data_IF_489005817448
#
_entry.id   IF_489005817448
#
_cell.length_a   1.000
_cell.length_b   1.000
_cell.length_c   1.000
_cell.angle_alpha   90.00
_cell.angle_beta   90.00
_cell.angle_gamma   90.00
#
_symmetry.space_group_name_H-M   'P 1'
#
loop_
_entity.id
_entity.type
_entity.pdbx_description
1 polymer ?
#
# COMPACT_ATOMS: atom_id res chain seq x y z
N UNK A 1 15.90 10.39 -7.31
CA UNK A 1 14.73 10.60 -7.19
C UNK A 1 13.55 9.57 -6.61
N UNK A 2 13.03 9.90 -6.14
CA UNK A 2 11.72 8.93 -5.42
C UNK A 2 10.25 9.37 -5.98
N UNK A 3 9.74 8.82 -6.32
CA UNK A 3 8.04 9.01 -6.81
C UNK A 3 7.10 7.99 -5.37
N UNK A 4 6.23 7.96 -5.20
CA UNK A 4 5.24 7.44 -4.93
C UNK A 4 3.87 6.60 -5.24
N UNK A 5 2.64 5.92 -5.28
CA UNK A 5 1.50 5.84 -5.49
C UNK A 5 0.70 5.01 -4.42
N UNK A 6 -0.25 6.14 -4.02
CA UNK A 6 -0.87 6.01 -2.89
C UNK A 6 -2.28 4.79 -3.42
N UNK A 7 -2.84 3.25 -2.94
CA UNK A 7 -4.14 2.94 -2.96
C UNK A 7 -4.83 3.04 -1.71
N UNK A 8 -6.29 2.52 -2.01
CA UNK A 8 -7.23 2.23 -0.89
C UNK A 8 -8.18 1.25 -1.23
N UNK A 9 -8.20 0.50 0.15
CA UNK A 9 -9.31 -0.68 -0.34
C UNK A 9 -10.12 -1.04 1.22
N UNK A 10 -11.13 -1.33 1.16
CA UNK A 10 -11.55 -2.01 2.37
C UNK A 10 -12.00 -3.00 2.42
N UNK A 11 -11.31 -3.58 4.15
CA UNK A 11 -11.17 -4.56 4.37
C UNK A 11 -11.70 -5.08 6.00
N UNK A 12 -11.65 -6.75 6.11
CA UNK A 12 -12.39 -7.09 7.12
C UNK A 12 -10.76 -7.50 7.76
N UNK A 13 -10.30 -7.66 9.30
CA UNK A 13 -9.44 -8.40 9.55
C UNK A 13 -9.56 -8.42 11.43
N UNK A 14 -9.11 -9.28 12.14
CA UNK A 14 -8.02 -9.01 13.65
C UNK A 14 -7.12 -9.71 13.86
N UNK A 15 -6.74 -9.27 15.00
CA UNK A 15 -5.32 -9.63 15.23
C UNK A 15 -5.34 -10.91 16.40
N UNK A 16 -4.73 -11.94 16.22
CA UNK A 16 -5.37 -13.06 16.85
C UNK A 16 -3.86 -13.05 18.40
N UNK A 17 -3.32 -12.71 18.25
CA UNK A 17 -1.86 -12.28 19.21
C UNK A 17 -2.10 -11.24 20.43
N UNK A 18 -3.37 -10.82 20.30
CA UNK A 18 -3.67 -9.82 21.31
C UNK A 18 -4.19 -10.41 22.60
N UNK A 19 -4.24 -9.63 24.05
CA UNK A 19 -4.71 -10.61 24.90
C UNK A 19 -6.81 -10.39 24.56
N UNK A 20 -7.23 -11.19 25.58
CA UNK A 20 -8.29 -11.61 25.60
C UNK A 20 -9.43 -10.53 25.17
N UNK A 21 -9.26 -9.73 25.97
CA UNK A 21 -10.21 -8.69 26.63
C UNK A 21 -9.77 -7.15 25.30
N UNK A 22 -8.73 -7.57 24.43
CA UNK A 22 -8.68 -6.71 23.57
C UNK A 22 -9.61 -6.36 22.40
N UNK A 23 -9.83 -4.89 22.25
CA UNK A 23 -10.84 -4.83 20.96
C UNK A 23 -10.44 -5.21 19.61
N UNK A 24 -9.35 -5.13 19.31
CA UNK A 24 -8.82 -5.23 18.04
C UNK A 24 -9.08 -7.07 17.76
N UNK A 25 -9.28 -8.07 18.83
CA UNK A 25 -9.29 -9.30 19.18
C UNK A 25 -10.42 -10.40 18.24
N UNK A 26 -11.59 -9.04 18.20
CA UNK A 26 -12.50 -9.26 17.47
C UNK A 26 -12.31 -8.81 15.76
N UNK A 27 -13.58 -9.20 15.19
CA UNK A 27 -13.15 -9.46 13.74
C UNK A 27 -13.91 -7.40 13.39
N UNK A 28 -13.34 -7.16 12.82
CA UNK A 28 -13.51 -5.15 12.79
C UNK A 28 -13.09 -4.99 11.28
N UNK A 29 -13.21 -4.11 10.45
CA UNK A 29 -12.51 -3.56 9.33
C UNK A 29 -12.04 -2.43 8.99
N UNK A 30 -11.59 -1.67 8.36
CA UNK A 30 -10.75 -0.99 8.27
C UNK A 30 -11.24 -0.02 6.54
N UNK A 31 -10.74 1.28 6.34
CA UNK A 31 -10.02 1.51 4.91
C UNK A 31 -8.55 1.84 5.06
N UNK A 32 -7.93 0.14 4.45
CA UNK A 32 -6.79 0.78 4.54
C UNK A 32 -6.26 1.62 3.53
N UNK A 33 -5.27 2.31 3.00
CA UNK A 33 -4.28 3.61 3.20
C UNK A 33 -2.86 2.37 3.04
N UNK A 34 -2.38 2.15 1.15
CA UNK A 34 -1.14 1.60 1.03
C UNK A 34 -0.17 2.85 0.15
N UNK A 35 0.91 2.69 0.62
CA UNK A 35 1.98 3.70 -0.19
C UNK A 35 2.58 3.07 -0.98
N UNK A 36 3.46 2.59 -1.78
CA UNK A 36 3.93 1.75 -2.89
C UNK A 36 5.20 3.14 -3.28
N UNK A 37 6.26 2.82 -2.47
CA UNK A 37 7.60 3.87 -2.93
C UNK A 37 8.73 3.33 -3.80
N UNK A 38 8.92 3.91 -4.78
CA UNK A 38 9.86 3.64 -5.74
C UNK A 38 11.40 4.41 -5.85
N UNK A 39 12.29 4.44 -5.31
CA UNK A 39 13.54 4.98 -5.80
C UNK A 39 14.16 4.97 -7.00
N UNK A 40 15.07 5.08 -7.73
CA UNK A 40 15.61 5.76 -8.47
C UNK A 40 16.33 6.80 -9.77
N UNK A 41 16.98 6.25 -10.34
CA UNK A 41 17.37 7.81 -11.09
C UNK A 41 16.33 8.07 -12.48
N UNK A 42 16.12 9.56 -12.76
CA UNK A 42 15.47 9.22 -13.78
C UNK A 42 15.98 9.12 -15.06
N UNK A 43 15.17 8.76 -15.75
CA UNK A 43 15.59 8.05 -17.69
C UNK A 43 15.55 9.59 -18.07
N UNK A 44 16.62 9.89 -18.72
CA UNK A 44 16.71 11.20 -19.15
C UNK A 44 16.13 11.45 -20.39
N UNK A 45 16.05 10.02 -21.27
CA UNK A 45 14.82 10.56 -22.29
C UNK A 45 13.48 10.21 -22.02
N UNK A 46 13.20 9.41 -21.25
CA UNK A 46 11.50 9.76 -20.94
C UNK A 46 11.29 10.48 -19.99
N UNK A 47 11.69 10.93 -18.70
CA UNK A 47 11.52 12.23 -18.23
C UNK A 47 10.74 11.86 -16.84
N UNK A 48 10.58 10.51 -16.41
CA UNK A 48 10.43 9.85 -15.30
C UNK A 48 11.15 8.41 -14.60
N UNK A 49 11.07 8.26 -13.30
CA UNK A 49 11.74 7.06 -13.06
C UNK A 49 10.70 5.75 -13.41
N UNK A 50 9.82 5.77 -13.84
CA UNK A 50 8.88 4.14 -14.49
C UNK A 50 7.38 5.21 -14.67
N UNK A 51 6.61 4.79 -15.42
CA UNK A 51 5.34 4.40 -14.95
C UNK A 51 4.53 3.76 -14.13
N UNK A 52 3.13 4.74 -13.49
CA UNK A 52 2.52 4.37 -12.95
C UNK A 52 1.49 3.37 -13.26
N UNK A 53 1.63 3.14 -14.36
CA UNK A 53 0.29 2.33 -15.22
C UNK A 53 0.49 0.98 -15.25
N UNK A 54 2.32 0.39 -15.33
CA UNK A 54 3.13 -0.57 -15.68
C UNK A 54 2.42 -2.15 -14.15
N UNK A 55 2.52 -1.27 -13.00
CA UNK A 55 2.25 -1.63 -11.82
C UNK A 55 0.87 -2.31 -11.58
N UNK A 56 -0.18 -1.67 -12.56
CA UNK A 56 -1.66 -2.22 -12.15
C UNK A 56 -2.27 -3.60 -12.46
N UNK A 57 -0.97 -4.69 -13.67
CA UNK A 57 -1.20 -5.60 -13.74
C UNK A 57 -0.87 -6.45 -12.63
N UNK A 58 -0.19 -6.01 -11.25
CA UNK A 58 0.30 -6.85 -10.53
C UNK A 58 0.33 -6.79 -9.01
N UNK A 59 -0.80 -5.82 -8.88
CA UNK A 59 -1.09 -5.20 -7.23
C UNK A 59 -2.69 -5.20 -7.05
#
# INVERSE_FOLDING_TARGET
MEIYKKFSFDSAHYLPNVPEDHKCRRMHGHTFNVEIHIAGPVNKKIGWIMDFADKKNHL
#
